data_IF_796676313892
#
_entry.id   IF_796676313892
#
_cell.length_a   1.000
_cell.length_b   1.000
_cell.length_c   1.000
_cell.angle_alpha   90.00
_cell.angle_beta   90.00
_cell.angle_gamma   90.00
#
_symmetry.space_group_name_H-M   'P 1'
#
loop_
_entity.id
_entity.type
_entity.pdbx_description
1 polymer ?
#
# COMPACT_ATOMS: atom_id res chain seq x y z
N UNK A 1 -12.11 7.26 1.59
CA UNK A 1 -11.44 5.63 1.35
C UNK A 1 -10.56 5.54 2.34
N UNK A 2 -10.41 4.39 2.62
CA UNK A 2 -9.19 3.99 3.14
C UNK A 2 -8.58 2.31 3.21
N UNK A 3 -7.42 2.47 3.89
CA UNK A 3 -6.76 0.61 3.49
C UNK A 3 -7.10 0.04 5.06
N UNK A 4 -7.49 -1.19 5.12
CA UNK A 4 -7.03 -2.76 5.89
C UNK A 4 -5.81 -3.46 5.62
N UNK A 5 -4.89 -2.91 6.54
CA UNK A 5 -3.60 -4.25 7.06
C UNK A 5 -3.90 -5.36 7.93
N UNK A 6 -3.23 -6.93 7.46
CA UNK A 6 -3.29 -7.45 8.30
C UNK A 6 -4.67 -8.31 8.31
N UNK A 7 -5.56 -8.03 7.88
CA UNK A 7 -6.67 -8.82 8.60
C UNK A 7 -7.01 -9.90 8.74
N UNK A 8 -6.11 -10.64 8.24
CA UNK A 8 -6.40 -12.40 8.59
C UNK A 8 -7.83 -12.87 8.26
N UNK A 9 -8.74 -12.57 7.69
CA UNK A 9 -9.82 -12.63 6.91
C UNK A 9 -9.77 -13.68 5.70
N UNK A 10 -10.67 -14.74 5.90
CA UNK A 10 -11.11 -15.88 5.00
C UNK A 10 -11.75 -15.11 3.79
N UNK A 11 -11.71 -14.76 2.57
CA UNK A 11 -12.26 -14.69 1.19
C UNK A 11 -13.22 -15.08 1.49
N UNK A 12 -14.08 -16.40 2.11
CA UNK A 12 -15.48 -16.92 2.31
C UNK A 12 -16.26 -15.53 3.15
N UNK A 13 -15.90 -15.41 4.32
CA UNK A 13 -15.80 -14.16 4.74
C UNK A 13 -16.29 -12.95 4.66
N UNK A 14 -15.72 -12.46 3.73
CA UNK A 14 -15.41 -11.17 3.57
C UNK A 14 -16.39 -9.92 2.96
N UNK A 15 -17.42 -10.65 2.65
CA UNK A 15 -18.74 -9.93 2.45
C UNK A 15 -19.44 -9.44 4.00
N UNK A 16 -19.46 -10.86 4.49
CA UNK A 16 -19.75 -10.91 5.97
C UNK A 16 -19.35 -10.02 6.63
N UNK A 17 -17.68 -9.75 6.58
CA UNK A 17 -17.10 -8.88 7.43
C UNK A 17 -17.74 -7.37 7.00
N UNK A 18 -17.38 -7.08 5.35
CA UNK A 18 -17.52 -6.11 4.68
C UNK A 18 -19.28 -5.37 5.26
N UNK A 19 -20.20 -6.17 4.91
CA UNK A 19 -21.30 -5.50 5.80
C UNK A 19 -21.65 -5.53 7.04
N UNK A 20 -20.54 -5.77 7.56
CA UNK A 20 -20.98 -5.77 9.01
C UNK A 20 -20.14 -4.57 9.74
N UNK A 21 -19.00 -4.40 9.32
CA UNK A 21 -18.16 -3.52 9.14
C UNK A 21 -18.30 -2.20 8.43
N UNK A 22 -18.42 -2.01 7.58
CA UNK A 22 -18.89 -0.83 6.43
C UNK A 22 -19.37 -1.04 5.47
N UNK A 23 -21.54 -1.16 6.09
CA UNK A 23 -22.37 -1.39 5.17
C UNK A 23 -21.95 -0.46 3.79
N UNK A 24 -22.11 -1.29 2.62
CA UNK A 24 -23.04 -0.41 1.47
C UNK A 24 -21.04 -0.24 0.67
N UNK A 25 -19.97 0.01 1.38
CA UNK A 25 -18.93 -0.07 0.89
C UNK A 25 -18.04 -0.78 0.23
N UNK A 26 -17.47 -0.07 -0.75
CA UNK A 26 -17.02 -1.20 -1.71
C UNK A 26 -15.76 -1.69 -1.46
N UNK A 27 -14.93 -2.65 -1.74
CA UNK A 27 -13.52 -3.24 -1.63
C UNK A 27 -13.14 -3.85 -2.26
N UNK A 28 -11.64 -3.56 -2.61
CA UNK A 28 -10.62 -4.59 -3.39
C UNK A 28 -9.85 -5.27 -2.77
N UNK A 29 -9.54 -6.07 -2.67
CA UNK A 29 -8.38 -7.49 -1.81
C UNK A 29 -7.80 -8.13 -2.62
N UNK A 30 -6.69 -8.49 -1.98
CA UNK A 30 -5.55 -9.26 -2.73
C UNK A 30 -5.26 -10.40 -2.59
N UNK A 31 -6.83 -11.48 -2.50
CA UNK A 31 -6.81 -12.82 -2.29
C UNK A 31 -6.37 -13.73 -3.31
N UNK A 32 -6.60 -12.76 -4.80
CA UNK A 32 -5.71 -13.45 -5.91
C UNK A 32 -3.98 -13.41 -6.31
N UNK A 33 -3.29 -12.70 -5.24
CA UNK A 33 -2.10 -12.81 -4.83
C UNK A 33 -1.30 -13.42 -3.71
N UNK A 34 -2.62 -13.99 -2.79
CA UNK A 34 -2.13 -13.90 -0.93
C UNK A 34 -3.75 -14.48 -0.53
N UNK A 35 -3.05 -16.25 -0.03
CA UNK A 35 -4.52 -16.75 0.64
C UNK A 35 -5.10 -16.04 1.56
N UNK A 36 -4.67 -15.18 1.99
CA UNK A 36 -4.71 -14.34 3.44
C UNK A 36 -5.88 -13.07 3.18
N UNK A 37 -5.79 -12.88 2.17
CA UNK A 37 -6.07 -11.28 1.43
C UNK A 37 -5.53 -10.41 2.50
N UNK A 38 -4.64 -9.95 2.79
CA UNK A 38 -3.73 -9.29 3.70
C UNK A 38 -3.88 -7.65 3.26
N UNK A 39 -4.39 -7.13 2.80
CA UNK A 39 -4.79 -5.49 1.83
C UNK A 39 -5.75 -5.89 1.32
N UNK A 40 -6.77 -4.44 2.38
CA UNK A 40 -8.22 -4.18 1.82
C UNK A 40 -8.51 -2.99 1.76
N UNK A 41 -8.50 -2.37 0.43
CA UNK A 41 -8.45 -1.22 0.01
C UNK A 41 -10.05 -0.64 -0.24
N UNK A 42 -10.72 -0.23 0.41
CA UNK A 42 -12.46 0.18 1.19
C UNK A 42 -12.26 1.83 0.82
N UNK A 43 -13.90 1.94 -0.06
CA UNK A 43 -13.99 3.24 0.01
C UNK A 43 -16.05 3.43 -0.05
N UNK A 44 -16.36 4.20 -0.03
CA UNK A 44 -17.70 4.45 -0.65
C UNK A 44 -17.93 5.01 -1.83
N UNK A 45 -18.46 3.87 -2.72
CA UNK A 45 -18.99 4.57 -4.07
C UNK A 45 -19.66 5.58 -4.63
N UNK A 46 -19.94 5.91 -3.21
CA UNK A 46 -21.22 7.93 -3.19
C UNK A 46 -20.15 8.78 -3.60
N UNK A 47 -18.98 8.59 -2.85
CA UNK A 47 -17.70 9.80 -2.47
C UNK A 47 -16.71 9.66 -3.30
N UNK A 48 -16.19 8.83 -3.57
CA UNK A 48 -14.94 8.46 -4.90
C UNK A 48 -15.67 7.53 -5.68
N UNK A 49 -14.40 7.49 -6.96
CA UNK A 49 -14.26 6.75 -8.08
C UNK A 49 -12.79 6.11 -7.75
N UNK A 50 -12.62 4.80 -7.86
CA UNK A 50 -11.34 3.78 -8.01
C UNK A 50 -11.58 2.91 -8.81
N UNK A 51 -10.52 3.10 -9.41
CA UNK A 51 -9.82 2.15 -10.51
C UNK A 51 -8.38 1.49 -10.50
N UNK A 52 -8.42 0.20 -10.18
CA UNK A 52 -7.45 -0.51 -9.78
C UNK A 52 -6.50 -0.58 -11.10
N UNK A 53 -5.00 -0.59 -10.73
CA UNK A 53 -4.11 0.13 -11.55
C UNK A 53 -2.96 -1.36 -11.09
N UNK A 54 -2.68 -1.56 -10.24
CA UNK A 54 -1.85 -3.55 -10.20
C UNK A 54 -1.95 -3.67 -8.76
N UNK A 55 -1.81 -4.90 -8.83
CA UNK A 55 -1.98 -5.72 -7.57
C UNK A 55 -0.72 -6.79 -7.15
N UNK A 56 -0.03 -6.75 -6.33
CA UNK A 56 0.50 -8.12 -5.66
C UNK A 56 0.34 -8.78 -4.65
N UNK A 57 0.83 -9.56 -4.13
CA UNK A 57 0.81 -9.96 -2.50
C UNK A 57 1.26 -9.01 -1.47
N UNK A 58 2.19 -7.81 -1.73
CA UNK A 58 2.30 -6.34 -1.16
C UNK A 58 1.82 -5.11 -1.18
N UNK A 59 1.53 -5.13 -2.25
CA UNK A 59 0.61 -3.80 -2.81
C UNK A 59 -0.94 -3.79 -3.59
N UNK A 60 -1.60 -2.86 -3.62
CA UNK A 60 -3.00 -2.67 -4.16
C UNK A 60 -2.50 -1.03 -4.65
N UNK A 61 -2.19 -0.81 -5.75
CA UNK A 61 -2.49 0.42 -6.54
C UNK A 61 -3.41 1.12 -7.57
N UNK A 62 -4.40 2.04 -7.09
CA UNK A 62 -5.36 2.55 -7.45
C UNK A 62 -5.32 3.85 -7.81
N UNK A 63 -6.52 4.17 -9.22
CA UNK A 63 -6.34 5.68 -9.32
C UNK A 63 -7.43 5.94 -8.64
N UNK A 64 -7.60 6.85 -7.42
CA UNK A 64 -8.55 7.19 -7.29
C UNK A 64 -8.85 9.13 -7.19
N UNK A 65 -10.50 9.15 -7.64
CA UNK A 65 -11.07 10.50 -8.16
C UNK A 65 -11.95 10.90 -7.06
N UNK A 66 -12.21 11.98 -6.78
CA UNK A 66 -13.39 12.72 -5.78
C UNK A 66 -14.05 13.42 -6.27
N UNK A 67 -15.31 12.95 -7.10
CA UNK A 67 -16.02 14.07 -7.87
C UNK A 67 -16.52 15.01 -6.72
N UNK A 68 -16.96 14.92 -6.30
CA UNK A 68 -17.45 16.52 -5.74
C UNK A 68 -16.14 17.39 -5.64
N UNK A 69 -14.92 17.48 -5.18
CA UNK A 69 -13.72 18.54 -5.29
C UNK A 69 -12.78 18.28 -6.93
N UNK A 70 -13.01 17.21 -7.65
CA UNK A 70 -12.30 17.29 -8.36
C UNK A 70 -11.14 16.88 -8.73
N UNK A 71 -10.55 16.50 -7.57
CA UNK A 71 -8.93 15.80 -7.20
C UNK A 71 -9.52 14.52 -7.60
N UNK A 72 -7.67 14.12 -7.99
CA UNK A 72 -7.32 12.95 -8.78
C UNK A 72 -6.00 12.75 -8.01
N UNK A 73 -5.84 11.41 -7.88
CA UNK A 73 -4.42 10.65 -7.04
C UNK A 73 -4.08 9.76 -7.23
N UNK A 74 -2.95 9.14 -6.95
CA UNK A 74 -2.92 7.46 -7.36
C UNK A 74 -2.68 6.99 -5.44
N UNK A 75 -2.97 6.16 -5.14
CA UNK A 75 -2.92 5.98 -4.12
C UNK A 75 -2.35 4.09 -3.92
N UNK A 76 -1.68 3.90 -2.85
CA UNK A 76 -0.88 2.13 -3.01
C UNK A 76 -0.94 1.96 -1.43
N UNK A 77 -1.90 0.69 -1.22
CA UNK A 77 -1.80 0.45 0.06
C UNK A 77 -0.76 -0.75 -0.27
N UNK A 78 -0.17 -0.58 1.02
CA UNK A 78 1.18 -1.23 1.20
C UNK A 78 1.22 -2.30 2.32
N UNK A 79 1.42 -3.87 2.26
CA UNK A 79 1.71 -4.69 3.60
C UNK A 79 2.86 -5.47 2.94
N UNK A 80 4.02 -4.85 3.61
CA UNK A 80 4.88 -5.29 3.29
C UNK A 80 5.66 -6.11 3.49
N UNK A 81 6.27 -7.19 2.99
CA UNK A 81 6.96 -8.38 3.76
C UNK A 81 7.89 -8.48 5.02
N UNK A 82 8.11 -8.97 5.62
CA UNK A 82 9.24 -8.71 6.63
C UNK A 82 10.87 -8.48 6.42
N UNK A 83 11.17 -9.31 5.51
CA UNK A 83 12.47 -9.66 5.19
C UNK A 83 12.79 -8.39 3.83
N UNK A 84 13.85 -8.16 3.64
CA UNK A 84 14.03 -7.16 2.81
C UNK A 84 14.56 -7.90 1.68
N UNK A 85 14.18 -9.39 1.42
CA UNK A 85 14.64 -10.19 0.49
C UNK A 85 13.27 -10.06 -0.72
N UNK A 86 12.33 -10.66 0.53
CA UNK A 86 10.85 -10.55 -0.20
C UNK A 86 10.56 -9.43 -0.54
N UNK A 87 10.64 -8.67 0.19
CA UNK A 87 10.45 -6.51 -0.52
C UNK A 87 10.79 -6.68 -1.38
N UNK A 88 12.10 -7.68 -2.27
CA UNK A 88 12.53 -6.82 -3.63
C UNK A 88 11.26 -7.00 -4.47
N UNK A 89 9.91 -7.31 -4.73
CA UNK A 89 9.04 -7.09 -5.58
C UNK A 89 7.94 -6.01 -5.28
N UNK A 90 8.26 -5.47 -3.93
CA UNK A 90 7.34 -4.64 -3.64
C UNK A 90 8.12 -3.24 -3.92
N UNK A 91 9.58 -3.68 -3.89
CA UNK A 91 10.62 -1.96 -4.70
C UNK A 91 10.53 -2.20 -6.40
N UNK A 92 10.38 -3.34 -6.95
CA UNK A 92 9.97 -2.99 -8.81
C UNK A 92 8.54 -2.54 -8.54
N UNK A 93 7.61 -3.06 -7.86
CA UNK A 93 5.89 -2.82 -8.25
C UNK A 93 6.02 -1.12 -7.94
N UNK A 94 6.62 -0.54 -6.67
CA UNK A 94 7.22 0.55 -6.74
C UNK A 94 7.50 1.38 -7.98
N UNK A 95 8.42 0.95 -7.97
CA UNK A 95 9.19 1.51 -9.32
C UNK A 95 8.48 1.83 -10.75
N UNK A 96 7.74 0.64 -11.02
CA UNK A 96 6.98 0.63 -12.05
C UNK A 96 5.91 0.74 -12.17
N UNK A 97 5.51 1.32 -11.10
CA UNK A 97 4.36 2.28 -10.73
C UNK A 97 4.64 3.89 -11.17
N UNK A 98 5.68 4.42 -10.48
CA UNK A 98 6.27 5.73 -10.75
C UNK A 98 6.56 5.41 -11.74
N UNK A 99 7.30 4.64 -12.75
CA UNK A 99 7.51 4.99 -14.73
C UNK A 99 6.46 4.84 -15.44
N UNK A 100 4.95 4.32 -14.81
CA UNK A 100 3.94 4.31 -15.63
C UNK A 100 3.42 5.67 -15.84
N UNK A 101 3.22 6.35 -14.28
CA UNK A 101 2.52 7.22 -13.90
C UNK A 101 2.65 8.78 -14.09
N UNK A 102 4.34 8.72 -13.52
CA UNK A 102 4.70 10.43 -13.23
C UNK A 102 4.53 11.01 -14.42
N UNK A 103 4.49 10.50 -15.40
CA UNK A 103 4.27 11.78 -16.33
C UNK A 103 2.28 12.41 -16.40
N UNK A 104 1.45 11.74 -15.67
CA UNK A 104 0.66 12.32 -15.16
C UNK A 104 0.46 13.68 -14.69
N UNK A 105 1.83 13.79 -13.75
CA UNK A 105 1.61 14.91 -12.57
C UNK A 105 0.72 14.67 -11.54
N UNK A 106 0.21 13.14 -11.19
CA UNK A 106 -1.15 13.25 -10.48
C UNK A 106 -0.07 12.67 -8.83
N UNK A 107 -0.35 13.59 -7.65
CA UNK A 107 -0.06 13.23 -6.73
C UNK A 107 0.01 11.40 -6.68
N UNK A 108 1.06 11.31 -5.58
CA UNK A 108 0.71 10.17 -5.33
C UNK A 108 1.25 9.44 -3.43
N UNK A 109 0.10 8.62 -3.02
CA UNK A 109 0.09 8.32 -1.64
C UNK A 109 0.44 6.95 -1.61
N UNK A 110 1.19 6.53 -0.84
CA UNK A 110 1.73 5.18 -0.07
C UNK A 110 0.88 5.47 1.22
N UNK A 111 -0.14 4.27 1.42
CA UNK A 111 -0.39 3.92 2.74
C UNK A 111 0.05 2.41 3.43
N UNK A 112 -0.31 2.14 4.84
CA UNK A 112 0.14 0.94 5.15
C UNK A 112 1.19 0.63 6.12
N UNK A 113 1.49 -0.94 5.95
CA UNK A 113 2.38 -0.94 6.86
C UNK A 113 3.89 -1.50 5.81
N UNK A 114 4.91 -1.08 5.88
CA UNK A 114 6.00 -1.18 5.32
C UNK A 114 7.07 -1.95 6.37
N UNK A 115 7.02 -2.61 7.31
CA UNK A 115 7.52 -3.61 7.85
C UNK A 115 9.42 -3.18 7.92
N UNK A 116 9.51 -1.51 7.86
CA UNK A 116 10.78 -1.40 7.46
C UNK A 116 10.78 0.09 8.01
N UNK A 117 11.73 0.62 8.96
CA UNK A 117 12.10 2.11 9.19
C UNK A 117 12.88 2.86 8.17
N UNK A 118 12.31 4.38 8.38
CA UNK A 118 13.33 5.09 7.25
C UNK A 118 14.52 5.68 8.10
N UNK A 119 14.61 5.39 9.46
CA UNK A 119 15.58 6.00 10.51
C UNK A 119 16.05 4.92 11.99
N UNK A 120 16.90 5.02 11.76
CA UNK A 120 17.16 4.08 13.03
C UNK A 120 16.67 4.54 13.96
N UNK A 121 16.62 6.17 14.56
CA UNK A 121 15.65 7.08 15.57
C UNK A 121 13.81 6.19 15.89
N UNK A 122 13.45 5.83 15.09
CA UNK A 122 12.07 5.36 14.99
C UNK A 122 12.28 3.92 15.76
N UNK A 123 13.62 3.20 15.63
CA UNK A 123 13.22 1.88 16.15
C UNK A 123 13.80 1.62 18.15
N UNK A 124 13.09 1.05 19.13
CA UNK A 124 13.26 1.46 20.71
C UNK A 124 14.67 0.99 20.74
N UNK A 125 15.03 0.28 20.01
CA UNK A 125 16.46 -0.84 20.80
C UNK A 125 17.66 -0.06 18.95
N UNK A 126 18.01 0.92 18.99
CA UNK A 126 18.72 1.92 18.08
C UNK A 126 20.44 1.18 18.18
N UNK A 127 20.77 0.46 19.05
CA UNK A 127 22.19 -0.22 19.80
C UNK A 127 22.44 -1.46 18.70
N UNK A 128 20.96 -2.33 18.55
CA UNK A 128 21.03 -3.70 17.77
C UNK A 128 21.14 -3.93 16.37
N UNK A 129 21.06 -2.75 15.72
CA UNK A 129 20.70 -2.68 14.62
C UNK A 129 21.50 -2.44 13.21
N UNK A 130 22.64 -3.87 13.18
CA UNK A 130 23.96 -4.06 12.82
C UNK A 130 22.96 -4.95 11.38
N UNK A 131 22.38 -5.53 11.81
CA UNK A 131 22.14 -6.51 10.51
C UNK A 131 21.00 -5.93 9.57
N UNK A 132 20.21 -4.81 9.85
CA UNK A 132 19.31 -4.34 9.29
C UNK A 132 19.63 -2.73 8.72
N UNK A 133 20.77 -2.49 8.40
CA UNK A 133 20.80 -1.47 8.03
C UNK A 133 21.09 -1.65 6.06
N UNK A 134 20.86 -2.58 5.78
CA UNK A 134 20.85 -2.90 4.11
C UNK A 134 19.11 -2.96 4.02
N UNK A 135 18.24 -3.61 4.73
CA UNK A 135 16.61 -2.63 4.61
C UNK A 135 16.42 -1.51 4.63
N UNK A 136 16.71 -0.46 5.11
CA UNK A 136 16.95 0.53 5.58
C UNK A 136 17.12 1.32 4.53
N UNK A 137 18.16 1.29 3.76
CA UNK A 137 19.33 1.68 3.25
C UNK A 137 18.25 1.69 1.47
N UNK A 138 17.90 0.62 1.27
CA UNK A 138 17.35 0.11 0.36
C UNK A 138 15.84 0.74 -0.17
N UNK A 139 14.91 0.73 1.35
CA UNK A 139 14.13 1.40 1.38
C UNK A 139 14.43 3.00 0.95
N UNK A 140 15.11 3.57 1.61
CA UNK A 140 15.87 5.16 1.20
C UNK A 140 15.99 5.28 -0.29
N UNK A 141 16.43 3.99 -0.60
CA UNK A 141 16.51 4.01 -2.57
C UNK A 141 15.42 4.12 -2.61
N UNK A 142 14.66 3.37 -2.48
CA UNK A 142 13.23 3.35 -3.00
C UNK A 142 12.26 4.71 -3.06
N UNK A 143 12.56 5.07 -1.95
CA UNK A 143 11.83 6.40 -2.19
C UNK A 143 12.15 7.36 -2.45
N UNK A 144 13.82 7.55 -2.71
CA UNK A 144 14.23 8.80 -3.66
C UNK A 144 13.87 8.40 -4.93
N UNK A 145 14.50 7.23 -5.27
CA UNK A 145 13.89 6.91 -7.06
C UNK A 145 12.54 6.91 -7.47
N UNK A 146 11.21 7.27 -5.93
CA UNK A 146 10.50 7.86 -6.22
C UNK A 146 9.58 8.53 -6.00
N UNK A 147 10.42 9.91 -5.69
CA UNK A 147 10.56 11.35 -5.15
C UNK A 147 9.45 10.97 -3.94
N UNK A 148 9.39 10.34 -3.52
CA UNK A 148 8.39 10.25 -2.14
C UNK A 148 9.23 10.85 -0.97
N UNK A 149 8.19 11.46 -0.22
CA UNK A 149 8.50 12.30 1.23
C UNK A 149 7.50 11.75 1.82
N UNK A 150 7.90 11.89 3.39
CA UNK A 150 7.02 10.94 4.11
C UNK A 150 6.50 12.27 5.41
N UNK A 151 5.75 12.08 5.58
CA UNK A 151 4.37 13.31 5.83
C UNK A 151 4.32 13.59 7.19
#
# INVERSE_FOLDING_TARGET
>A
FGCLVETRVREEKLTKCMDAAMPHWQVITNYEHHQLGRIWLCWSSEEVVVTKLHMSDQIISCAIQIPETGQEFICSAIYAHNTSAERTQLRRDLRATQAAYSHLHLPWILIGDFNETLSSSEHSRALDYRTDQIGMMQFQEVTTDCALSDL
#
